data_IF_260772717490
#
_entry.id   IF_260772717490
#
_cell.length_a   1.000
_cell.length_b   1.000
_cell.length_c   1.000
_cell.angle_alpha   90.00
_cell.angle_beta   90.00
_cell.angle_gamma   90.00
#
_symmetry.space_group_name_H-M   'P 1'
#
loop_
_entity.id
_entity.type
_entity.pdbx_description
1 polymer ?
#
# COMPACT_ATOMS: atom_id res chain seq x y z
N UNK A 1 -1.65 -30.29 -43.59
CA UNK A 1 -3.62 -30.43 -43.70
C UNK A 1 -3.56 -30.57 -41.91
N UNK A 2 -4.44 -29.53 -41.38
CA UNK A 2 -5.48 -29.33 -41.65
C UNK A 2 -6.21 -29.93 -40.76
N UNK A 3 -6.72 -30.21 -39.18
CA UNK A 3 -7.47 -29.93 -39.11
C UNK A 3 -8.10 -29.45 -37.06
N UNK A 4 -7.95 -27.85 -37.01
CA UNK A 4 -8.83 -27.75 -35.76
C UNK A 4 -9.33 -28.11 -34.72
N UNK A 5 -8.98 -28.36 -33.75
CA UNK A 5 -10.27 -27.97 -32.32
C UNK A 5 -9.80 -27.19 -31.18
N UNK A 6 -10.12 -25.89 -31.22
CA UNK A 6 -9.93 -25.03 -30.41
C UNK A 6 -11.15 -24.98 -28.88
N UNK A 7 -10.65 -25.23 -27.99
CA UNK A 7 -10.97 -25.73 -26.52
C UNK A 7 -10.64 -24.16 -25.79
N UNK A 8 -11.32 -23.10 -25.47
CA UNK A 8 -11.36 -22.20 -24.87
C UNK A 8 -11.51 -22.65 -23.09
N UNK A 9 -10.37 -22.76 -22.41
CA UNK A 9 -10.71 -23.01 -21.11
C UNK A 9 -10.83 -21.71 -19.96
N UNK A 10 -12.26 -21.14 -20.04
CA UNK A 10 -12.83 -20.34 -19.25
C UNK A 10 -12.43 -20.69 -17.12
N UNK A 11 -11.07 -20.25 -16.81
CA UNK A 11 -10.97 -20.46 -15.30
C UNK A 11 -12.00 -19.19 -14.86
N UNK A 12 -13.20 -20.01 -14.39
CA UNK A 12 -14.47 -18.56 -13.16
C UNK A 12 -13.91 -18.88 -11.80
N UNK A 13 -13.40 -17.99 -11.43
CA UNK A 13 -13.24 -18.27 -9.76
C UNK A 13 -14.99 -18.33 -9.17
N UNK A 14 -15.37 -19.04 -8.98
CA UNK A 14 -16.64 -18.92 -8.01
C UNK A 14 -16.03 -19.54 -7.18
N UNK A 15 -16.59 -18.38 -6.00
CA UNK A 15 -16.53 -18.51 -4.56
C UNK A 15 -17.81 -18.56 -4.14
N UNK A 16 -18.30 -20.13 -3.44
CA UNK A 16 -19.38 -20.12 -2.85
C UNK A 16 -19.80 -19.96 -1.46
N UNK A 17 -20.19 -19.21 -1.26
CA UNK A 17 -20.61 -18.77 0.27
C UNK A 17 -22.06 -19.31 0.54
N UNK A 18 -21.80 -20.26 1.48
CA UNK A 18 -22.76 -20.80 2.48
C UNK A 18 -23.01 -20.24 3.65
N UNK A 19 -24.38 -19.76 3.61
CA UNK A 19 -25.15 -19.08 5.08
C UNK A 19 -25.68 -20.34 6.01
N UNK A 20 -25.36 -20.17 6.92
CA UNK A 20 -25.77 -20.40 8.24
C UNK A 20 -25.80 -19.81 9.62
N UNK A 21 -27.19 -19.32 9.73
CA UNK A 21 -27.42 -18.66 10.63
C UNK A 21 -27.37 -18.98 12.06
N UNK A 22 -27.19 -18.55 12.67
CA UNK A 22 -27.85 -18.08 14.21
C UNK A 22 -27.76 -17.00 14.73
N UNK A 23 -28.61 -16.70 15.16
CA UNK A 23 -28.89 -15.49 16.16
C UNK A 23 -28.56 -15.17 17.23
N UNK A 24 -27.75 -14.73 17.86
CA UNK A 24 -28.05 -14.35 19.29
C UNK A 24 -27.61 -12.36 19.67
N UNK A 25 -28.71 -11.65 19.73
CA UNK A 25 -28.82 -10.60 20.14
C UNK A 25 -28.51 -10.24 21.38
N UNK A 26 -28.25 -8.44 21.03
CA UNK A 26 -27.89 -8.16 22.78
C UNK A 26 -27.48 -6.50 22.34
N UNK A 27 -29.32 -5.93 22.99
CA UNK A 27 -29.36 -4.54 23.65
C UNK A 27 -28.50 -3.39 23.09
N UNK A 28 -29.53 -2.22 22.57
CA UNK A 28 -28.94 -1.49 21.96
C UNK A 28 -28.70 -0.07 23.71
N UNK A 29 -27.96 0.84 23.01
CA UNK A 29 -27.88 1.86 23.68
C UNK A 29 -27.45 3.07 23.02
N UNK A 30 -27.69 4.49 22.85
CA UNK A 30 -27.63 5.36 22.77
C UNK A 30 -26.58 6.32 22.00
N UNK A 31 -27.62 7.40 21.33
CA UNK A 31 -27.48 8.47 19.83
C UNK A 31 -26.72 9.28 20.67
N UNK A 32 -25.56 9.38 19.60
CA UNK A 32 -24.62 11.13 20.03
C UNK A 32 -24.28 11.52 18.63
N UNK A 33 -24.65 12.59 18.72
CA UNK A 33 -24.60 13.57 16.90
C UNK A 33 -23.14 13.56 16.55
N UNK A 34 -22.19 13.81 15.57
CA UNK A 34 -20.97 13.85 15.27
C UNK A 34 -20.63 15.85 15.61
N UNK A 35 -19.42 15.80 16.40
CA UNK A 35 -18.98 17.10 16.13
C UNK A 35 -17.25 17.10 15.07
N UNK A 36 -17.57 17.68 14.13
CA UNK A 36 -16.34 18.18 13.53
C UNK A 36 -15.26 19.09 14.08
N UNK A 37 -14.55 18.41 14.04
CA UNK A 37 -12.50 18.97 14.55
C UNK A 37 -12.19 18.88 12.94
N UNK A 38 -11.44 19.72 12.40
CA UNK A 38 -10.52 20.64 12.76
C UNK A 38 -9.07 20.25 12.74
N UNK A 39 -8.61 20.77 11.18
CA UNK A 39 -6.63 20.10 11.31
C UNK A 39 -5.96 20.46 12.53
N UNK A 40 -4.70 19.80 12.62
CA UNK A 40 -4.14 20.11 14.10
C UNK A 40 -3.29 21.25 13.51
N UNK A 41 -3.58 22.24 14.60
CA UNK A 41 -2.49 23.15 15.21
C UNK A 41 -1.40 22.76 15.79
N UNK A 42 -0.31 23.40 14.84
CA UNK A 42 0.88 23.67 16.03
C UNK A 42 1.36 25.19 17.11
N UNK A 43 0.90 24.16 17.61
CA UNK A 43 1.25 25.27 18.78
C UNK A 43 3.01 25.26 19.46
N UNK A 44 3.39 26.87 19.12
CA UNK A 44 5.18 27.04 19.66
C UNK A 44 4.99 27.52 20.63
N UNK A 45 5.82 26.81 21.71
CA UNK A 45 6.80 27.81 22.88
C UNK A 45 7.52 26.69 23.46
N UNK A 46 8.80 27.39 23.86
CA UNK A 46 9.55 28.75 24.46
C UNK A 46 11.09 28.69 24.47
N UNK A 47 11.55 29.81 24.29
CA UNK A 47 13.41 29.78 23.64
C UNK A 47 14.01 29.83 25.19
N UNK A 48 15.51 29.49 25.07
CA UNK A 48 16.21 30.73 25.69
C UNK A 48 17.86 30.53 24.81
N UNK A 49 18.12 31.63 25.11
CA UNK A 49 19.08 31.94 23.85
C UNK A 49 20.63 31.59 24.71
N UNK A 50 22.04 32.06 23.43
CA UNK A 50 22.50 32.21 23.46
C UNK A 50 23.71 30.90 23.31
N UNK A 51 24.61 30.99 22.17
CA UNK A 51 25.90 31.54 22.05
C UNK A 51 26.13 31.62 20.27
N UNK A 52 27.10 31.94 20.31
CA UNK A 52 27.61 32.49 18.75
C UNK A 52 29.19 32.34 18.41
N UNK A 53 29.80 31.93 17.64
CA UNK A 53 31.13 32.35 17.47
C UNK A 53 30.94 32.91 15.46
N UNK A 54 32.09 34.26 15.63
CA UNK A 54 32.18 34.30 14.78
C UNK A 54 33.17 33.76 13.18
N UNK A 55 32.77 34.05 12.22
CA UNK A 55 33.38 33.07 11.20
C UNK A 55 34.90 33.30 10.40
N UNK A 56 35.11 32.39 10.61
CA UNK A 56 36.85 32.27 9.82
C UNK A 56 36.82 31.94 8.22
N UNK A 57 37.61 32.61 7.69
CA UNK A 57 37.09 32.78 6.21
C UNK A 57 38.15 31.81 5.70
N UNK A 58 38.00 30.78 4.94
CA UNK A 58 38.65 30.45 3.24
C UNK A 58 38.00 30.27 2.46
N UNK A 59 38.72 30.66 1.08
CA UNK A 59 38.03 30.62 0.07
C UNK A 59 38.98 30.08 -0.94
N UNK A 60 38.49 28.50 -1.01
CA UNK A 60 38.99 27.71 -1.91
C UNK A 60 37.66 27.37 -3.00
N UNK A 61 36.90 27.78 -4.20
CA UNK A 61 36.19 27.55 -5.40
C UNK A 61 36.72 26.33 -5.55
N UNK A 62 36.60 25.37 -5.49
CA UNK A 62 35.68 24.47 -6.33
C UNK A 62 34.96 24.53 -7.44
N UNK A 63 35.50 24.51 -9.02
CA UNK A 63 34.26 25.05 -9.69
C UNK A 63 33.47 23.64 -10.20
N UNK A 64 32.78 23.04 -9.77
CA UNK A 64 31.75 22.05 -9.50
C UNK A 64 30.56 22.71 -11.12
N UNK A 65 30.79 21.43 -11.89
CA UNK A 65 30.24 21.78 -13.22
C UNK A 65 28.41 21.58 -12.60
N UNK A 66 27.98 22.92 -13.12
CA UNK A 66 26.58 22.98 -13.11
C UNK A 66 26.32 21.93 -13.77
N UNK A 67 24.60 21.24 -12.74
CA UNK A 67 23.96 20.43 -13.23
C UNK A 67 22.83 21.08 -14.77
N UNK A 68 22.56 20.21 -15.34
CA UNK A 68 21.61 20.49 -16.89
C UNK A 68 20.52 21.08 -16.17
N UNK A 69 19.74 22.30 -16.68
CA UNK A 69 18.89 23.20 -16.22
C UNK A 69 17.79 22.11 -15.94
N UNK A 70 17.27 21.37 -14.89
CA UNK A 70 15.99 21.17 -14.15
C UNK A 70 14.96 21.85 -14.87
N UNK A 71 13.87 20.75 -14.79
CA UNK A 71 12.61 21.42 -15.60
C UNK A 71 11.92 21.97 -14.67
N UNK A 72 11.43 23.43 -14.68
CA UNK A 72 10.87 24.87 -13.72
C UNK A 72 9.93 23.86 -12.37
N UNK A 73 10.06 23.35 -11.16
CA UNK A 73 9.57 23.24 -10.45
C UNK A 73 8.15 23.81 -9.62
N UNK A 74 7.60 23.09 -9.67
CA UNK A 74 6.07 23.76 -9.16
C UNK A 74 6.11 24.38 -7.84
N UNK A 75 4.80 25.56 -7.98
CA UNK A 75 5.17 26.01 -6.76
C UNK A 75 5.05 25.15 -5.43
N UNK A 76 5.04 25.48 -4.40
CA UNK A 76 4.99 24.92 -2.80
C UNK A 76 3.52 25.04 -2.89
N UNK A 77 2.97 24.11 -2.33
CA UNK A 77 1.14 24.79 -1.85
C UNK A 77 1.82 23.38 -0.34
N UNK A 78 0.82 23.88 0.62
CA UNK A 78 0.61 22.89 1.83
C UNK A 78 0.64 21.95 2.08
N UNK A 79 -1.15 21.90 1.46
CA UNK A 79 -2.02 21.12 1.32
C UNK A 79 -1.76 19.83 0.17
N UNK A 80 -2.27 20.93 -0.59
CA UNK A 80 -2.18 20.28 -2.36
C UNK A 80 -1.21 19.27 -2.91
N UNK A 81 -1.61 17.94 -3.26
CA UNK A 81 -0.12 17.47 -4.08
C UNK A 81 0.48 17.64 -4.38
N UNK A 82 2.20 17.26 -4.68
CA UNK A 82 2.92 17.99 -5.78
C UNK A 82 2.32 17.51 -7.05
N UNK A 83 2.04 15.85 -7.23
CA UNK A 83 1.99 14.95 -8.29
C UNK A 83 0.15 15.21 -8.57
N UNK A 84 -0.55 15.57 -9.37
CA UNK A 84 -1.65 15.05 -9.66
C UNK A 84 -2.37 13.46 -9.43
N UNK A 85 -3.58 13.68 -8.14
CA UNK A 85 -3.93 12.79 -8.09
C UNK A 85 -5.32 11.94 -8.79
N UNK A 86 -5.75 12.84 -9.35
CA UNK A 86 -6.10 12.34 -10.51
C UNK A 86 -6.37 11.22 -11.32
N UNK A 87 -4.85 11.78 -11.80
CA UNK A 87 -4.00 10.95 -13.06
C UNK A 87 -3.58 9.61 -12.44
N UNK A 88 -3.16 8.43 -13.26
CA UNK A 88 -2.58 7.34 -12.66
C UNK A 88 -1.25 7.60 -12.86
N UNK A 89 -0.20 8.17 -13.69
CA UNK A 89 1.07 8.40 -13.51
C UNK A 89 1.05 9.81 -12.44
N UNK A 90 0.23 10.41 -12.19
CA UNK A 90 0.83 11.62 -10.99
C UNK A 90 0.16 10.79 -9.70
N UNK A 91 -0.59 9.63 -9.79
CA UNK A 91 -0.70 8.87 -8.46
C UNK A 91 0.77 7.60 -8.43
N UNK A 92 1.22 7.32 -9.23
CA UNK A 92 2.66 6.49 -9.63
C UNK A 92 3.76 7.19 -8.82
N UNK A 93 3.84 8.61 -9.88
CA UNK A 93 5.24 9.00 -9.03
C UNK A 93 5.25 9.73 -7.65
N UNK A 94 3.91 9.79 -7.35
CA UNK A 94 3.37 10.06 -5.73
C UNK A 94 4.14 8.92 -4.87
N UNK A 95 3.49 7.32 -5.47
CA UNK A 95 3.92 6.53 -4.46
C UNK A 95 5.47 5.99 -4.78
N UNK A 96 6.07 6.37 -5.89
CA UNK A 96 7.78 6.40 -6.05
C UNK A 96 8.41 6.68 -5.17
N UNK A 97 7.79 8.47 -4.91
CA UNK A 97 9.08 9.31 -4.24
C UNK A 97 8.52 9.04 -2.43
N UNK A 98 7.20 8.48 -2.05
CA UNK A 98 7.00 7.84 -1.09
C UNK A 98 8.28 6.61 -0.24
N UNK A 99 8.24 5.82 -1.62
CA UNK A 99 8.86 4.67 -1.45
C UNK A 99 10.11 4.40 -1.69
N UNK A 100 10.92 5.34 -2.14
CA UNK A 100 12.17 5.85 -2.03
C UNK A 100 13.16 5.21 -1.00
N UNK A 101 13.95 3.78 -1.59
CA UNK A 101 14.53 2.99 0.06
C UNK A 101 15.74 4.35 0.38
N UNK A 102 15.99 5.15 0.16
CA UNK A 102 17.20 6.42 0.39
C UNK A 102 17.00 7.19 1.09
N UNK A 103 15.51 6.72 1.51
CA UNK A 103 14.78 7.40 3.22
C UNK A 103 15.04 7.01 4.12
N UNK A 104 15.40 5.62 3.94
CA UNK A 104 15.37 4.89 5.58
C UNK A 104 16.93 4.96 5.92
N UNK A 105 17.87 5.87 5.16
CA UNK A 105 19.20 6.77 5.87
C UNK A 105 18.91 7.73 6.64
N UNK A 106 17.90 8.52 6.38
CA UNK A 106 17.51 9.77 6.99
C UNK A 106 17.49 9.76 8.92
N UNK A 107 18.40 10.29 8.94
CA UNK A 107 18.60 10.85 10.36
C UNK A 107 17.75 11.49 11.28
N UNK A 108 17.82 11.29 12.61
CA UNK A 108 16.54 12.55 13.18
C UNK A 108 17.01 14.21 13.47
N UNK A 109 18.46 14.23 12.73
CA UNK A 109 18.75 15.72 12.72
C UNK A 109 18.19 16.26 11.02
N UNK A 110 18.09 15.28 10.40
CA UNK A 110 17.36 16.13 9.06
C UNK A 110 15.88 15.48 8.97
N UNK A 111 15.20 15.04 9.76
CA UNK A 111 13.65 15.20 10.22
C UNK A 111 13.46 16.41 10.82
N UNK A 112 14.46 16.74 11.66
CA UNK A 112 13.93 17.71 12.53
C UNK A 112 14.54 19.01 11.42
N UNK A 113 15.13 19.54 10.75
CA UNK A 113 15.70 20.26 9.82
C UNK A 113 14.50 20.85 8.75
N UNK A 114 13.82 19.40 8.05
CA UNK A 114 12.62 19.60 7.07
C UNK A 114 11.65 19.66 8.04
N UNK A 115 11.55 19.38 9.13
CA UNK A 115 10.12 20.12 9.99
C UNK A 115 10.33 21.74 10.36
N UNK A 116 11.41 22.00 10.84
CA UNK A 116 11.89 23.78 10.90
C UNK A 116 11.54 24.16 9.80
N UNK A 117 12.63 23.55 8.57
CA UNK A 117 11.84 24.43 7.31
C UNK A 117 10.80 24.57 6.74
N UNK A 118 9.28 23.60 6.86
CA UNK A 118 8.32 24.09 6.60
C UNK A 118 8.05 24.66 7.72
N UNK A 119 7.63 24.30 8.79
CA UNK A 119 7.29 25.48 10.00
C UNK A 119 8.00 26.88 9.67
N UNK A 120 9.15 27.48 9.63
CA UNK A 120 9.74 28.33 8.98
C UNK A 120 9.04 29.12 7.89
N UNK A 121 8.63 28.24 6.76
CA UNK A 121 7.76 28.75 5.62
C UNK A 121 6.52 29.30 6.03
N UNK A 122 5.84 28.03 6.81
CA UNK A 122 4.42 28.35 7.16
C UNK A 122 4.34 29.65 8.19
N UNK A 123 5.28 30.37 8.76
CA UNK A 123 5.51 31.20 9.79
C UNK A 123 5.95 32.29 8.47
N UNK A 124 6.21 32.76 7.37
CA UNK A 124 6.25 33.40 6.14
C UNK A 124 7.42 33.76 6.18
N UNK A 125 8.54 32.82 6.34
CA UNK A 125 9.69 32.77 5.74
C UNK A 125 10.06 32.15 4.25
N UNK A 126 10.30 33.14 3.09
CA UNK A 126 10.52 32.86 1.92
C UNK A 126 11.78 32.74 1.19
N UNK A 127 12.69 32.18 2.04
CA UNK A 127 14.29 32.25 1.83
C UNK A 127 14.56 30.76 1.31
N UNK A 128 13.70 29.78 1.68
CA UNK A 128 13.15 28.47 1.01
C UNK A 128 13.18 28.28 -0.38
N UNK A 129 13.64 27.56 -1.54
CA UNK A 129 12.91 27.42 -2.91
C UNK A 129 12.15 26.64 -2.45
N UNK A 130 11.28 26.42 -3.82
CA UNK A 130 9.69 24.97 -3.92
C UNK A 130 10.59 23.90 -3.37
N UNK A 131 11.22 23.61 -4.10
CA UNK A 131 12.18 22.35 -4.61
C UNK A 131 12.72 21.79 -3.24
N UNK A 132 13.20 22.75 -2.12
CA UNK A 132 13.80 22.35 -1.07
C UNK A 132 12.14 21.74 -0.10
N UNK A 133 11.19 23.20 -0.18
CA UNK A 133 10.23 22.44 0.46
C UNK A 133 9.18 21.26 0.28
N UNK A 134 9.04 21.37 -0.90
CA UNK A 134 8.85 19.80 -1.27
C UNK A 134 9.51 18.52 -0.89
N UNK A 135 11.28 18.62 -0.84
CA UNK A 135 11.45 17.74 -0.76
C UNK A 135 11.77 17.15 1.02
N UNK A 136 11.44 18.46 1.88
CA UNK A 136 11.30 18.52 3.32
C UNK A 136 10.27 17.59 3.38
N UNK A 137 8.75 18.26 2.96
CA UNK A 137 7.53 16.98 2.73
C UNK A 137 7.60 15.85 2.42
N UNK A 138 8.29 15.85 1.55
CA UNK A 138 8.43 14.08 0.98
C UNK A 138 8.71 13.14 2.15
N UNK A 139 10.44 14.02 2.87
CA UNK A 139 11.22 13.34 3.63
C UNK A 139 10.25 12.80 4.71
N UNK A 140 9.33 14.16 5.28
CA UNK A 140 8.52 14.07 6.79
C UNK A 140 7.32 13.10 6.24
N UNK A 141 6.60 13.18 5.48
CA UNK A 141 5.56 12.26 4.95
C UNK A 141 5.66 10.85 4.91
N UNK A 142 7.16 10.28 4.49
CA UNK A 142 7.86 9.38 3.86
C UNK A 142 8.12 8.09 5.18
N UNK A 143 9.06 9.28 6.42
CA UNK A 143 9.57 9.22 7.42
C UNK A 143 8.85 9.13 8.79
N UNK A 144 7.46 9.79 8.67
CA UNK A 144 6.78 9.90 9.94
C UNK A 144 5.27 9.68 9.65
N UNK A 145 4.67 9.29 11.48
CA UNK A 145 3.42 8.72 11.20
C UNK A 145 2.54 10.02 10.76
N UNK A 146 1.54 9.57 9.93
CA UNK A 146 0.42 11.07 9.42
C UNK A 146 -0.38 11.47 10.24
N UNK A 147 -0.99 11.03 11.46
CA UNK A 147 -1.38 11.41 12.35
C UNK A 147 -0.86 12.15 13.56
N UNK A 148 0.44 11.08 14.14
CA UNK A 148 0.95 11.44 15.50
C UNK A 148 2.13 12.04 14.92
N UNK A 149 2.66 12.39 14.12
CA UNK A 149 4.06 12.86 13.65
C UNK A 149 5.49 12.20 14.25
N UNK A 150 4.91 11.07 14.75
CA UNK A 150 6.12 10.23 15.36
C UNK A 150 7.40 9.95 14.24
N UNK A 151 8.44 10.08 14.65
CA UNK A 151 9.24 8.87 13.54
C UNK A 151 9.31 7.35 13.55
N UNK A 152 8.85 7.07 12.21
CA UNK A 152 8.61 5.64 11.88
C UNK A 152 9.87 5.11 12.15
N UNK A 153 9.74 4.30 12.67
CA UNK A 153 11.16 2.73 12.69
C UNK A 153 11.78 2.54 11.19
N UNK A 154 12.73 2.58 10.82
CA UNK A 154 13.31 2.71 9.49
C UNK A 154 12.78 1.59 8.81
N UNK A 155 12.93 0.48 8.86
CA UNK A 155 12.75 -0.91 8.47
C UNK A 155 10.92 -1.36 8.52
N UNK A 156 10.03 -0.43 9.32
CA UNK A 156 8.75 -0.17 8.75
C UNK A 156 8.18 1.13 7.78
N UNK A 157 9.28 1.77 7.45
CA UNK A 157 8.80 2.62 6.47
C UNK A 157 8.37 2.51 5.31
N UNK A 158 8.01 3.32 4.39
CA UNK A 158 7.40 2.28 3.25
C UNK A 158 8.58 2.34 1.95
N UNK A 159 9.90 3.44 2.05
CA UNK A 159 10.94 2.86 1.94
C UNK A 159 11.65 1.63 1.86
N UNK A 160 11.43 0.85 2.89
CA UNK A 160 11.44 -0.15 3.26
C UNK A 160 11.22 -1.75 2.74
N UNK A 161 9.58 -1.17 1.73
CA UNK A 161 9.08 -2.19 1.49
C UNK A 161 9.51 -3.00 0.98
N UNK A 162 10.55 -2.37 -0.27
CA UNK A 162 11.46 -3.03 -1.44
C UNK A 162 12.52 -3.96 -1.09
N UNK A 163 13.32 -3.68 -0.19
CA UNK A 163 14.55 -4.03 0.50
C UNK A 163 14.46 -5.26 1.61
N UNK A 164 13.44 -5.11 2.35
CA UNK A 164 12.89 -6.20 3.15
C UNK A 164 11.77 -7.25 2.32
N UNK A 165 11.22 -6.61 1.45
CA UNK A 165 10.96 -8.48 0.45
C UNK A 165 11.77 -9.02 0.01
N UNK A 166 12.72 -8.61 -0.30
CA UNK A 166 14.31 -9.19 -0.96
C UNK A 166 14.42 -10.97 0.42
N UNK A 167 14.52 -10.45 1.56
CA UNK A 167 15.18 -11.32 2.12
C UNK A 167 13.83 -12.75 2.36
N UNK A 168 12.80 -11.75 2.59
CA UNK A 168 10.85 -12.90 3.00
C UNK A 168 11.13 -13.69 1.75
N UNK A 169 10.96 -12.66 0.39
CA UNK A 169 10.45 -13.56 -0.87
C UNK A 169 11.44 -14.89 -1.29
N UNK A 170 12.66 -14.35 -1.22
CA UNK A 170 13.81 -14.93 -1.57
C UNK A 170 13.59 -16.23 -0.65
N UNK A 171 13.15 -16.15 0.59
CA UNK A 171 13.09 -17.32 1.56
C UNK A 171 11.51 -18.26 1.78
N UNK A 172 11.01 -17.78 0.83
CA UNK A 172 9.81 -18.23 0.93
C UNK A 172 9.73 -19.01 0.04
N UNK A 173 9.90 -18.77 -1.41
CA UNK A 173 10.49 -19.42 -2.36
C UNK A 173 11.87 -20.65 -2.60
N UNK A 174 12.87 -20.24 -1.84
CA UNK A 174 14.02 -21.28 -1.50
C UNK A 174 13.52 -22.19 -0.75
N UNK A 175 12.69 -22.04 0.62
CA UNK A 175 12.44 -23.21 1.24
C UNK A 175 11.68 -24.42 1.00
N UNK A 176 12.34 -25.84 0.74
CA UNK A 176 11.42 -26.66 0.23
C UNK A 176 10.32 -26.70 1.24
N UNK A 177 8.53 -26.78 0.44
CA UNK A 177 7.47 -27.26 1.07
C UNK A 177 7.26 -28.20 1.94
N UNK A 178 8.48 -29.07 2.15
CA UNK A 178 8.81 -30.36 2.87
C UNK A 178 9.37 -30.14 4.59
N UNK A 179 10.02 -28.62 4.48
CA UNK A 179 10.23 -27.88 5.51
C UNK A 179 9.75 -27.49 6.50
N UNK A 180 8.30 -27.97 6.66
CA UNK A 180 7.06 -27.66 7.34
C UNK A 180 7.72 -26.27 8.52
N UNK A 181 8.41 -26.58 9.45
CA UNK A 181 8.82 -25.31 10.15
C UNK A 181 9.37 -23.75 9.47
N UNK A 182 10.31 -24.27 8.94
CA UNK A 182 10.75 -23.12 7.99
C UNK A 182 9.78 -22.85 7.25
N UNK A 183 8.66 -23.15 6.67
CA UNK A 183 7.75 -22.58 5.80
C UNK A 183 6.70 -21.68 6.61
N UNK A 184 6.24 -22.28 8.08
CA UNK A 184 5.32 -21.76 8.71
C UNK A 184 5.97 -20.51 9.58
N UNK A 185 7.47 -20.31 9.32
CA UNK A 185 8.51 -19.16 9.63
C UNK A 185 7.95 -18.01 8.91
N UNK A 186 8.52 -18.48 7.64
CA UNK A 186 8.56 -17.59 6.69
C UNK A 186 7.36 -16.95 6.66
N UNK A 187 6.26 -17.74 6.66
CA UNK A 187 4.68 -17.06 6.17
C UNK A 187 4.05 -16.37 7.60
N UNK A 188 4.76 -16.71 8.75
CA UNK A 188 4.63 -16.13 9.80
C UNK A 188 4.87 -14.60 10.05
N UNK A 189 6.51 -14.95 9.43
CA UNK A 189 7.43 -13.78 9.64
C UNK A 189 7.28 -12.78 8.59
N UNK A 190 6.49 -13.08 7.41
CA UNK A 190 5.89 -12.35 6.43
C UNK A 190 4.70 -11.74 6.78
N UNK A 191 3.58 -11.99 7.44
CA UNK A 191 2.95 -11.24 7.88
C UNK A 191 2.79 -10.71 8.79
N UNK A 192 3.60 -11.06 9.58
CA UNK A 192 3.81 -10.55 11.41
C UNK A 192 4.84 -8.72 10.76
N UNK A 193 5.76 -8.63 9.12
CA UNK A 193 6.00 -7.87 9.07
C UNK A 193 5.12 -6.45 8.23
N UNK A 194 3.86 -7.55 7.37
CA UNK A 194 3.38 -6.40 6.55
C UNK A 194 2.25 -5.72 7.22
N UNK A 195 2.04 -6.76 8.60
CA UNK A 195 1.17 -6.61 10.02
C UNK A 195 1.95 -4.84 10.42
N UNK A 196 3.38 -5.22 10.38
CA UNK A 196 3.56 -3.80 11.26
C UNK A 196 4.07 -2.35 10.53
N UNK A 197 4.07 -2.83 9.36
CA UNK A 197 4.39 -1.98 8.29
C UNK A 197 3.17 -1.11 7.99
N UNK A 198 2.01 -1.95 8.05
CA UNK A 198 0.43 -1.06 7.88
C UNK A 198 0.02 -0.77 9.02
N UNK A 199 0.10 -1.04 10.39
CA UNK A 199 0.44 0.14 11.49
C UNK A 199 1.14 1.00 11.73
N UNK A 200 2.28 1.07 11.23
CA UNK A 200 3.53 2.12 11.25
C UNK A 200 3.06 3.28 10.40
N UNK A 201 2.74 2.88 9.31
CA UNK A 201 2.21 3.64 8.59
C UNK A 201 0.66 4.17 8.09
N UNK A 202 -0.63 3.54 8.82
CA UNK A 202 -1.49 3.68 9.02
C UNK A 202 -1.87 5.55 9.38
N UNK A 203 -3.20 6.14 8.41
CA UNK A 203 -3.36 6.93 8.84
C UNK A 203 -4.51 7.18 9.34
N UNK A 204 -4.76 7.93 10.65
CA UNK A 204 -7.00 8.11 10.74
C UNK A 204 -6.39 7.89 12.41
N UNK A 205 -7.91 7.79 12.88
CA UNK A 205 -8.45 6.93 14.09
C UNK A 205 -8.08 5.81 14.01
N UNK A 206 -6.80 5.17 14.16
CA UNK A 206 -6.25 3.37 13.89
C UNK A 206 -7.50 2.88 14.76
N UNK A 207 -7.31 1.31 13.79
CA UNK A 207 -8.36 0.43 14.23
C UNK A 207 -7.98 -0.17 15.96
N UNK A 208 -8.90 -0.65 16.70
CA UNK A 208 -8.70 -0.75 18.35
C UNK A 208 -7.57 -1.87 18.17
N UNK A 209 -6.89 -1.60 18.92
CA UNK A 209 -5.58 -2.91 19.00
C UNK A 209 -6.51 -4.47 19.55
N UNK A 210 -7.23 -4.22 19.70
CA UNK A 210 -8.31 -5.78 19.48
C UNK A 210 -7.92 -6.34 18.45
N UNK A 211 -8.97 -4.99 17.38
CA UNK A 211 -8.91 -5.42 15.93
C UNK A 211 -7.84 -5.87 15.33
N UNK A 212 -6.63 -5.05 15.37
CA UNK A 212 -5.58 -5.12 14.99
C UNK A 212 -5.25 -6.56 15.10
N UNK A 213 -5.16 -6.95 16.38
CA UNK A 213 -4.86 -8.10 16.62
C UNK A 213 -5.62 -9.60 16.13
N UNK A 214 -6.97 -9.28 16.03
CA UNK A 214 -8.03 -9.90 15.58
C UNK A 214 -7.32 -10.56 14.13
N UNK A 215 -7.44 -9.42 13.08
CA UNK A 215 -6.97 -8.99 11.83
C UNK A 215 -5.42 -9.78 11.60
N UNK A 216 -4.37 -9.32 12.41
CA UNK A 216 -3.34 -10.04 12.33
C UNK A 216 -3.32 -11.85 12.73
N UNK A 217 -3.80 -12.02 13.47
CA UNK A 217 -4.27 -13.30 13.88
C UNK A 217 -5.03 -14.31 12.71
N UNK A 218 -6.18 -13.95 12.20
CA UNK A 218 -6.39 -13.95 10.64
C UNK A 218 -5.90 -14.37 10.00
N UNK A 219 -5.01 -13.65 9.47
CA UNK A 219 -3.87 -13.19 8.22
C UNK A 219 -2.70 -13.84 8.73
N UNK A 220 -2.11 -14.70 9.53
CA UNK A 220 -0.89 -15.53 9.98
C UNK A 220 -1.56 -16.87 9.62
N UNK A 221 -2.68 -16.99 10.46
CA UNK A 221 -3.03 -18.53 10.31
C UNK A 221 -3.80 -19.11 9.26
N UNK A 222 -3.91 -17.94 8.25
CA UNK A 222 -4.72 -17.99 6.94
C UNK A 222 -3.72 -18.64 6.18
N UNK A 223 -2.37 -17.82 6.65
CA UNK A 223 -0.86 -17.78 5.64
C UNK A 223 -0.53 -19.21 5.98
N UNK A 224 -0.51 -19.52 7.21
CA UNK A 224 -0.20 -20.78 7.59
C UNK A 224 -0.41 -21.99 7.18
N UNK A 225 -2.10 -21.74 7.27
CA UNK A 225 -2.64 -23.04 7.00
C UNK A 225 -2.67 -23.26 5.34
N UNK A 226 -2.54 -22.69 4.85
CA UNK A 226 -2.63 -22.87 2.80
C UNK A 226 -1.31 -22.65 3.15
N UNK A 227 0.17 -22.68 3.77
CA UNK A 227 1.40 -22.87 3.22
C UNK A 227 1.27 -24.63 3.65
N UNK A 228 0.96 -24.44 4.99
CA UNK A 228 0.90 -26.37 5.59
C UNK A 228 -0.03 -27.33 4.83
N UNK A 229 -1.04 -27.09 4.18
CA UNK A 229 -1.49 -27.62 3.28
C UNK A 229 -1.01 -27.77 2.02
N UNK A 230 -0.83 -27.27 1.69
CA UNK A 230 -0.34 -27.08 -0.01
C UNK A 230 1.22 -27.77 -0.16
N UNK A 231 2.17 -27.51 0.98
CA UNK A 231 3.23 -28.13 1.41
C UNK A 231 3.42 -29.95 1.85
N UNK A 232 2.38 -30.06 1.93
CA UNK A 232 1.54 -31.63 2.83
C UNK A 232 1.32 -32.33 1.29
N UNK A 233 0.51 -31.65 0.02
CA UNK A 233 0.34 -32.06 -1.28
C UNK A 233 1.46 -32.08 -1.76
N UNK A 234 2.60 -31.27 -1.66
CA UNK A 234 3.98 -31.47 -2.78
C UNK A 234 4.49 -32.50 -2.05
N UNK A 235 4.52 -33.33 -0.57
CA UNK A 235 5.28 -34.02 -0.01
C UNK A 235 4.47 -35.37 -0.35
N UNK A 236 3.23 -35.00 -1.10
CA UNK A 236 2.78 -36.55 -1.80
C UNK A 236 3.13 -37.17 -2.40
N UNK A 237 4.33 -36.81 -3.22
CA UNK A 237 4.90 -37.07 -4.34
C UNK A 237 4.20 -37.55 -5.94
N UNK A 238 3.01 -36.63 -6.01
CA UNK A 238 2.81 -36.53 -6.76
C UNK A 238 3.48 -35.49 -8.46
N UNK A 239 4.15 -35.81 -9.25
CA UNK A 239 4.58 -35.17 -10.28
C UNK A 239 4.11 -33.61 -10.87
N UNK A 240 2.41 -33.62 -10.45
CA UNK A 240 2.30 -32.44 -11.01
C UNK A 240 1.97 -31.31 -9.92
N UNK A 241 2.34 -31.94 -8.69
CA UNK A 241 2.47 -31.06 -7.21
C UNK A 241 3.99 -30.55 -7.62
N UNK A 242 4.68 -30.75 -8.42
CA UNK A 242 5.97 -30.26 -8.15
C UNK A 242 5.91 -29.05 -8.91
N UNK A 243 5.09 -28.67 -9.72
CA UNK A 243 4.42 -27.43 -10.28
C UNK A 243 3.89 -26.38 -9.11
N UNK A 244 3.32 -26.75 -8.44
CA UNK A 244 2.35 -25.95 -7.35
C UNK A 244 3.01 -25.16 -6.18
N UNK A 245 5.05 -25.58 -6.33
CA UNK A 245 5.65 -25.11 -5.26
C UNK A 245 6.09 -23.35 -5.74
N UNK A 246 5.79 -22.88 -6.79
CA UNK A 246 6.17 -21.56 -6.90
C UNK A 246 4.73 -20.60 -6.34
N UNK A 247 3.61 -21.24 -6.67
CA UNK A 247 2.16 -21.02 -6.53
C UNK A 247 1.99 -21.09 -4.50
N UNK A 248 2.68 -21.77 -3.73
CA UNK A 248 2.78 -21.79 -2.39
C UNK A 248 2.70 -20.63 -1.79
N UNK A 249 3.41 -19.70 -1.91
CA UNK A 249 3.92 -18.44 -1.12
C UNK A 249 3.14 -17.62 -1.71
N UNK A 250 2.85 -17.32 -3.03
CA UNK A 250 1.67 -16.30 -3.73
C UNK A 250 -0.17 -16.81 -2.97
N UNK A 251 -0.21 -18.33 -3.20
CA UNK A 251 -1.98 -18.67 -2.81
C UNK A 251 -1.90 -18.40 -1.14
N UNK A 252 -0.66 -18.31 -0.31
CA UNK A 252 -0.63 -18.69 0.92
C UNK A 252 -0.34 -16.81 1.71
N UNK A 253 -0.08 -15.79 0.44
CA UNK A 253 -0.02 -14.52 0.86
C UNK A 253 -1.29 -13.60 0.51
N UNK A 254 -2.03 -14.66 -0.87
CA UNK A 254 -3.25 -13.90 -1.57
C UNK A 254 -4.42 -14.22 -0.39
N UNK A 255 -4.30 -15.40 -0.27
CA UNK A 255 -5.80 -16.05 1.03
C UNK A 255 -5.31 -15.28 1.93
N UNK A 256 -4.55 -15.00 2.47
CA UNK A 256 -4.24 -14.06 3.79
C UNK A 256 -4.60 -12.62 3.83
N UNK A 257 -4.59 -12.46 2.39
CA UNK A 257 -4.70 -10.85 2.34
C UNK A 257 -6.14 -10.74 2.00
N UNK A 258 -7.16 -11.85 1.55
CA UNK A 258 -8.60 -12.33 1.09
C UNK A 258 -8.99 -12.03 2.50
N UNK A 259 -8.52 -13.31 3.51
CA UNK A 259 -9.26 -13.07 4.90
C UNK A 259 -8.90 -12.03 5.52
N UNK A 260 -8.17 -11.56 5.50
CA UNK A 260 -8.00 -10.30 6.18
C UNK A 260 -9.01 -9.22 5.49
N UNK A 261 -9.04 -9.12 4.31
CA UNK A 261 -10.27 -8.13 3.52
C UNK A 261 -11.70 -8.25 3.89
N UNK A 262 -11.36 -9.45 4.28
CA UNK A 262 -13.18 -10.29 4.58
C UNK A 262 -13.25 -9.81 5.74
N UNK A 263 -12.74 -9.99 6.91
CA UNK A 263 -12.91 -9.64 8.48
C UNK A 263 -12.84 -8.06 8.23
N UNK A 264 -11.92 -7.09 7.97
CA UNK A 264 -11.87 -6.12 8.09
C UNK A 264 -12.63 -5.24 7.30
N UNK A 265 -13.26 -5.55 6.36
CA UNK A 265 -14.07 -4.77 5.21
C UNK A 265 -15.60 -5.60 5.34
N UNK A 266 -15.83 -6.38 6.10
CA UNK A 266 -17.39 -7.11 6.45
C UNK A 266 -18.57 -6.00 6.35
N UNK A 267 -18.53 -5.43 6.87
CA UNK A 267 -19.05 -4.40 7.65
C UNK A 267 -19.45 -3.47 5.60
N UNK A 268 -18.81 -3.16 5.19
CA UNK A 268 -18.95 -2.74 3.74
C UNK A 268 -19.56 -3.57 2.84
N UNK A 269 -19.09 -4.95 2.85
CA UNK A 269 -20.22 -5.97 2.12
C UNK A 269 -21.11 -6.31 2.60
N UNK A 270 -21.67 -5.59 3.83
CA UNK A 270 -23.04 -6.04 4.11
C UNK A 270 -23.63 -5.20 4.49
N UNK A 271 -23.18 -3.45 4.60
CA UNK A 271 -24.16 -2.55 5.15
C UNK A 271 -23.36 -1.60 4.00
N UNK A 272 -22.55 -1.50 3.17
CA UNK A 272 -22.38 -0.74 2.29
C UNK A 272 -21.11 0.68 2.55
N UNK A 273 -21.04 1.66 1.55
CA UNK A 273 -19.90 2.96 2.14
C UNK A 273 -20.37 4.17 2.12
N UNK A 274 -20.19 4.93 2.68
CA UNK A 274 -20.83 6.37 2.21
C UNK A 274 -20.92 6.92 0.98
N UNK A 275 -21.63 7.18 0.38
CA UNK A 275 -21.52 7.84 -0.63
C UNK A 275 -21.62 9.38 -0.86
N UNK A 276 -20.92 10.19 -1.04
CA UNK A 276 -21.39 11.67 -1.30
C UNK A 276 -21.41 12.10 -2.51
N UNK A 277 -22.54 12.96 -2.71
CA UNK A 277 -22.40 13.69 -4.01
C UNK A 277 -21.74 14.73 -4.34
N UNK A 278 -21.80 15.47 -5.18
CA UNK A 278 -20.57 16.12 -6.01
C UNK A 278 -20.49 17.96 -5.20
N UNK A 279 -21.99 18.33 -4.66
CA UNK A 279 -21.77 19.15 -3.59
C UNK A 279 -21.34 18.73 -1.79
N UNK A 280 -20.41 17.23 -2.08
CA UNK A 280 -20.18 16.64 -0.71
C UNK A 280 -20.89 16.44 0.33
N UNK A 281 -21.83 16.03 0.06
CA UNK A 281 -23.17 15.72 0.73
C UNK A 281 -23.19 14.11 1.34
N UNK A 282 -23.58 13.83 2.26
CA UNK A 282 -23.45 12.33 2.43
C UNK A 282 -24.84 11.87 1.69
N UNK A 283 -25.37 11.20 0.55
CA UNK A 283 -26.33 10.95 0.58
C UNK A 283 -27.55 9.15 1.18
N UNK A 284 -26.02 8.57 1.77
CA UNK A 284 -26.89 7.54 2.39
C UNK A 284 -25.10 6.73 2.07
N UNK A 285 -25.42 4.95 2.04
CA UNK A 285 -24.37 3.99 1.85
C UNK A 285 -24.97 2.85 0.75
N UNK A 286 -23.74 2.92 0.01
CA UNK A 286 -24.08 2.31 -0.94
C UNK A 286 -23.39 0.74 -1.14
N UNK A 287 -23.63 -0.29 -1.13
CA UNK A 287 -23.64 -1.98 -1.00
C UNK A 287 -22.72 -1.99 -2.40
N UNK A 288 -23.00 -2.04 -3.44
CA UNK A 288 -22.34 -1.29 -4.82
C UNK A 288 -21.26 -1.13 -5.04
N UNK A 289 -21.05 0.62 -4.62
CA UNK A 289 -19.80 1.30 -4.11
C UNK A 289 -19.31 0.23 -3.00
N UNK A 290 -19.43 -0.05 -2.19
CA UNK A 290 -18.74 -0.86 -0.70
C UNK A 290 -18.33 -2.17 -1.46
N UNK A 291 -18.95 -3.13 -2.39
CA UNK A 291 -18.20 -4.27 -2.66
C UNK A 291 -17.67 -4.21 -3.64
N UNK A 292 -17.73 -2.82 -4.69
CA UNK A 292 -16.63 -2.23 -5.75
C UNK A 292 -14.88 -2.15 -5.18
N UNK A 293 -15.58 -1.47 -4.24
CA UNK A 293 -14.20 -0.57 -2.94
C UNK A 293 -13.31 -1.75 -2.34
N UNK A 294 -14.43 -2.87 -1.99
CA UNK A 294 -13.61 -4.33 -1.41
C UNK A 294 -12.83 -4.92 -2.81
N UNK A 295 -13.53 -5.37 -3.38
CA UNK A 295 -13.28 -5.97 -4.72
C UNK A 295 -12.17 -6.05 -5.38
N UNK A 296 -12.01 -4.53 -6.18
CA UNK A 296 -10.73 -3.53 -6.34
C UNK A 296 -9.22 -3.76 -5.55
N UNK A 297 -9.73 -3.50 -4.39
CA UNK A 297 -8.59 -3.75 -3.11
C UNK A 297 -7.80 -5.14 -3.11
N UNK A 298 -8.81 -6.18 -2.90
CA UNK A 298 -8.45 -7.76 -2.89
C UNK A 298 -7.90 -7.80 -4.46
N UNK A 299 -8.40 -7.53 -5.40
CA UNK A 299 -7.30 -7.40 -6.80
C UNK A 299 -6.13 -6.49 -6.68
N UNK A 300 -6.03 -5.26 -6.20
CA UNK A 300 -4.87 -4.91 -6.48
C UNK A 300 -3.81 -5.47 -5.64
N UNK A 301 -4.20 -5.60 -4.42
CA UNK A 301 -3.35 -5.66 -3.46
C UNK A 301 -2.86 -7.05 -2.89
N UNK A 302 -4.32 -7.88 -2.65
CA UNK A 302 -4.76 -8.80 -2.20
C UNK A 302 -4.05 -10.37 -3.17
N UNK A 303 -4.01 -9.66 -4.94
CA UNK A 303 -3.67 -10.44 -5.83
C UNK A 303 -2.18 -10.28 -6.34
N UNK A 304 -3.23 -8.53 -7.40
CA UNK A 304 -1.70 -8.84 -7.80
C UNK A 304 -0.22 -8.07 -7.87
N UNK A 305 -0.32 -7.76 -6.26
CA UNK A 305 0.87 -7.48 -5.61
C UNK A 305 1.41 -9.00 -5.06
N UNK A 306 0.72 -9.46 -4.60
CA UNK A 306 1.84 -11.01 -4.45
C UNK A 306 2.25 -11.79 -5.75
N UNK A 307 1.16 -11.79 -6.85
CA UNK A 307 1.65 -12.47 -7.78
C UNK A 307 2.99 -11.65 -8.35
N UNK A 308 3.00 -10.62 -8.27
CA UNK A 308 4.48 -9.15 -9.02
C UNK A 308 5.65 -10.19 -7.95
N UNK A 309 5.51 -10.22 -6.53
CA UNK A 309 6.33 -9.96 -5.89
C UNK A 309 6.74 -11.80 -5.77
N UNK A 310 6.08 -12.64 -5.97
CA UNK A 310 6.06 -14.19 -6.22
C UNK A 310 6.64 -14.68 -7.25
N UNK A 311 5.09 -14.34 -8.22
CA UNK A 311 5.49 -15.16 -9.34
C UNK A 311 6.29 -14.74 -10.31
N UNK A 312 6.49 -13.37 -10.57
CA UNK A 312 7.36 -12.57 -11.37
C UNK A 312 8.77 -13.32 -11.50
N UNK A 313 9.72 -13.39 -10.34
CA UNK A 313 11.00 -13.66 -10.11
C UNK A 313 11.48 -15.16 -10.66
N UNK A 314 10.74 -16.05 -10.29
CA UNK A 314 11.14 -17.26 -11.31
C UNK A 314 10.61 -17.69 -12.24
N UNK A 315 9.37 -16.61 -13.04
CA UNK A 315 9.33 -16.55 -14.37
C UNK A 315 10.55 -16.12 -15.06
N UNK A 316 11.11 -14.60 -14.52
CA UNK A 316 12.36 -14.21 -15.34
C UNK A 316 12.90 -14.70 -15.39
N UNK A 317 13.60 -15.03 -14.31
CA UNK A 317 15.03 -16.32 -14.59
C UNK A 317 14.86 -17.76 -15.15
N UNK A 318 13.27 -18.07 -15.82
CA UNK A 318 13.17 -18.92 -16.53
C UNK A 318 13.69 -18.03 -17.86
N UNK A 319 12.98 -16.95 -17.98
CA UNK A 319 13.06 -16.41 -19.30
C UNK A 319 14.44 -15.79 -19.64
N UNK A 320 15.41 -16.08 -18.84
CA UNK A 320 16.79 -14.84 -18.70
C UNK A 320 17.52 -16.40 -19.26
N UNK A 321 17.28 -17.17 -18.61
CA UNK A 321 18.06 -18.86 -18.70
C UNK A 321 17.67 -18.80 -20.13
N UNK A 322 16.83 -19.31 -20.41
CA UNK A 322 15.56 -19.65 -21.82
C UNK A 322 16.43 -18.89 -23.31
N UNK A 323 16.56 -17.59 -23.07
CA UNK A 323 17.40 -16.63 -23.77
C UNK A 323 19.31 -16.51 -23.83
N UNK A 324 19.26 -17.84 -22.98
CA UNK A 324 20.77 -17.61 -23.02
C UNK A 324 21.78 -16.50 -21.91
N UNK A 325 21.07 -15.38 -21.30
CA UNK A 325 21.23 -14.47 -21.08
C UNK A 325 22.12 -14.91 -19.39
N UNK A 326 21.41 -15.47 -18.86
CA UNK A 326 22.01 -15.89 -17.33
C UNK A 326 22.71 -16.90 -17.55
N UNK A 327 24.21 -16.61 -16.63
CA UNK A 327 25.07 -17.26 -16.70
C UNK A 327 24.82 -18.39 -15.65
N UNK A 328 25.28 -19.43 -16.48
CA UNK A 328 25.38 -20.57 -15.50
C UNK A 328 25.71 -21.14 -13.79
N UNK A 329 26.07 -20.05 -13.40
CA UNK A 329 26.88 -19.69 -12.48
C UNK A 329 25.83 -19.01 -11.04
N UNK A 330 25.82 -20.27 -9.77
CA UNK A 330 24.43 -20.17 -8.75
C UNK A 330 24.48 -18.68 -8.06
N UNK A 331 25.70 -18.28 -8.01
CA UNK A 331 25.37 -16.75 -7.58
C UNK A 331 24.83 -15.65 -8.38
N UNK A 332 25.29 -15.74 -9.87
CA UNK A 332 24.26 -14.52 -10.81
C UNK A 332 22.64 -15.65 -10.92
N UNK A 333 22.43 -16.60 -10.80
CA UNK A 333 21.26 -17.10 -10.78
C UNK A 333 20.86 -16.49 -9.20
N UNK A 334 21.06 -16.42 -8.07
CA UNK A 334 20.89 -15.87 -6.83
C UNK A 334 20.43 -14.36 -6.97
N UNK A 335 21.65 -13.68 -7.72
CA UNK A 335 21.92 -12.14 -8.19
C UNK A 335 20.14 -11.96 -8.77
N UNK A 336 20.69 -12.82 -9.51
CA UNK A 336 18.88 -12.35 -11.01
C UNK A 336 17.55 -12.23 -10.16
N UNK A 337 17.48 -13.46 -9.26
CA UNK A 337 16.19 -13.97 -8.17
C UNK A 337 16.40 -12.28 -7.35
N UNK A 338 17.38 -12.19 -6.76
CA UNK A 338 17.02 -10.76 -5.80
C UNK A 338 17.02 -9.50 -6.14
N UNK A 339 17.34 -9.34 -7.60
CA UNK A 339 17.22 -8.16 -8.07
C UNK A 339 15.79 -8.48 -8.95
N UNK A 340 15.17 -9.47 -9.20
CA UNK A 340 13.93 -9.53 -10.03
C UNK A 340 13.38 -9.41 -8.60
N UNK A 341 13.16 -9.73 -7.79
CA UNK A 341 12.52 -9.27 -6.58
C UNK A 341 12.20 -8.20 -6.12
N UNK A 342 13.47 -7.29 -5.92
CA UNK A 342 13.23 -5.66 -5.70
C UNK A 342 12.67 -5.17 -6.89
N UNK A 343 13.24 -5.49 -8.23
CA UNK A 343 12.36 -4.55 -9.09
C UNK A 343 10.74 -4.78 -9.45
N UNK A 344 10.77 -6.22 -9.20
CA UNK A 344 9.00 -6.54 -9.51
C UNK A 344 8.30 -5.69 -7.88
N UNK A 345 9.00 -5.98 -6.66
CA UNK A 345 7.97 -5.16 -5.58
C UNK A 345 8.22 -3.55 -5.74
N UNK A 346 9.42 -2.94 -5.93
CA UNK A 346 9.49 -1.69 -6.66
C UNK A 346 8.54 -1.10 -7.51
N UNK A 347 8.30 -1.54 -8.77
CA UNK A 347 7.20 -1.17 -9.37
C UNK A 347 5.66 -1.72 -9.13
N UNK A 348 5.66 -2.65 -8.39
CA UNK A 348 4.06 -3.45 -8.46
C UNK A 348 3.29 -2.92 -6.93
N UNK A 349 4.18 -2.47 -6.49
CA UNK A 349 3.40 -1.96 -5.12
C UNK A 349 2.82 -0.54 -5.54
N UNK A 350 3.87 0.35 -5.91
CA UNK A 350 3.26 2.12 -6.46
C UNK A 350 2.33 1.75 -7.29
N UNK A 351 2.13 0.83 -8.51
CA UNK A 351 1.61 0.54 -9.69
C UNK A 351 -0.18 -0.07 -8.55
N UNK A 352 0.08 -1.12 -7.84
CA UNK A 352 -1.17 -1.35 -7.53
C UNK A 352 -1.89 -0.33 -6.50
N UNK A 353 -1.43 0.58 -6.07
CA UNK A 353 -1.84 1.98 -5.45
C UNK A 353 -2.21 2.39 -6.66
N UNK A 354 -1.31 3.08 -7.39
CA UNK A 354 -2.00 4.09 -8.70
C UNK A 354 -3.27 3.79 -9.30
N UNK A 355 -2.83 2.20 -9.61
CA UNK A 355 -4.23 1.84 -10.16
C UNK A 355 -5.58 2.14 -10.30
N UNK A 356 -5.87 2.34 -9.18
CA UNK A 356 -7.78 2.88 -8.65
C UNK A 356 -7.49 4.16 -7.92
N UNK A 357 -8.32 5.12 -8.06
CA UNK A 357 -8.20 6.05 -7.18
C UNK A 357 -8.68 5.87 -5.62
N UNK A 358 -8.04 6.65 -5.05
CA UNK A 358 -8.94 6.61 -3.63
C UNK A 358 -10.25 7.23 -3.23
N UNK A 359 -10.95 8.11 -3.89
CA UNK A 359 -12.25 8.49 -4.32
C UNK A 359 -12.63 7.73 -5.72
N UNK A 360 -13.57 7.04 -5.55
CA UNK A 360 -14.20 6.32 -6.83
C UNK A 360 -15.65 7.27 -7.05
N UNK A 361 -15.89 7.76 -8.29
CA UNK A 361 -16.87 8.09 -8.91
C UNK A 361 -17.62 7.19 -10.01
N UNK A 362 -19.27 7.01 -9.29
CA UNK A 362 -20.43 6.46 -9.72
C UNK A 362 -21.12 7.22 -10.59
N UNK A 363 -21.69 6.73 -11.69
CA UNK A 363 -23.18 7.33 -11.58
C UNK A 363 -24.32 6.93 -10.73
N UNK A 364 -24.87 8.04 -11.12
CA UNK A 364 -25.75 7.67 -9.83
C UNK A 364 -27.20 6.69 -10.12
N UNK A 365 -27.08 6.38 -11.69
CA UNK A 365 -27.61 4.81 -11.93
C UNK A 365 -27.18 3.77 -11.88
N UNK A 366 -25.79 3.89 -11.75
CA UNK A 366 -25.13 2.66 -11.40
C UNK A 366 -25.21 1.93 -10.14
N UNK A 367 -25.85 3.04 -9.57
CA UNK A 367 -26.19 2.68 -7.93
C UNK A 367 -27.48 2.20 -7.05
N UNK A 368 -27.73 2.10 -6.38
CA UNK A 368 -29.26 1.02 -5.93
C UNK A 368 -30.56 2.27 -5.75
N UNK A 369 -31.65 2.02 -6.58
CA UNK A 369 -32.50 2.70 -6.83
C UNK A 369 -32.81 4.36 -5.92
N UNK A 370 -32.49 4.09 -4.42
CA UNK A 370 -32.66 4.96 -3.46
C UNK A 370 -31.87 6.14 -3.78
N UNK A 371 -30.50 5.59 -4.78
CA UNK A 371 -29.67 7.06 -5.49
C UNK A 371 -29.84 8.03 -6.54
N UNK A 372 -30.69 7.04 -7.17
CA UNK A 372 -31.61 7.45 -8.17
C UNK A 372 -32.15 8.74 -8.33
N UNK A 373 -32.17 9.41 -9.38
CA UNK A 373 -32.77 10.80 -9.68
C UNK A 373 -33.13 11.55 -8.15
N UNK A 374 -32.23 11.44 -7.35
CA UNK A 374 -31.72 12.72 -5.92
C UNK A 374 -31.04 13.95 -6.65
N UNK A 375 -32.15 14.82 -5.60
CA UNK A 375 -31.91 16.19 -6.39
C UNK A 375 -30.45 16.96 -5.42
N UNK A 376 -29.85 17.98 -5.63
CA UNK A 376 -28.62 18.58 -5.03
C UNK A 376 -29.81 19.98 -4.37
N UNK A 377 -28.76 20.44 -3.40
CA UNK A 377 -29.58 21.89 -2.82
C UNK A 377 -29.73 22.86 -4.01
N UNK A 378 -29.16 22.41 -5.30
CA UNK A 378 -29.34 23.81 -6.26
C UNK A 378 -30.71 23.53 -7.22
N UNK A 379 -30.92 22.36 -6.84
CA UNK A 379 -32.80 21.61 -7.50
C UNK A 379 -31.85 20.78 -8.51
N UNK A 380 -30.61 20.89 -9.11
CA UNK A 380 -30.64 19.57 -10.23
C UNK A 380 -30.21 18.74 -9.97
N UNK A 381 -30.49 17.69 -10.63
CA UNK A 381 -30.13 16.09 -10.22
C UNK A 381 -28.88 15.61 -9.81
N UNK A 382 -28.62 14.65 -9.26
CA UNK A 382 -27.41 14.00 -8.66
C UNK A 382 -26.94 13.12 -9.95
N UNK A 383 -25.92 13.53 -10.63
CA UNK A 383 -25.38 12.88 -11.58
C UNK A 383 -24.17 11.76 -10.96
N UNK A 384 -23.58 11.94 -10.27
CA UNK A 384 -22.27 11.13 -9.86
C UNK A 384 -22.33 11.14 -8.05
N UNK A 385 -22.20 9.99 -7.84
CA UNK A 385 -21.94 9.82 -6.22
C UNK A 385 -20.38 9.41 -5.86
N UNK A 386 -19.86 9.91 -5.04
CA UNK A 386 -18.81 9.55 -4.94
C UNK A 386 -18.37 8.69 -3.78
N UNK A 387 -17.63 7.55 -3.83
CA UNK A 387 -17.05 7.02 -2.52
C UNK A 387 -15.66 6.65 -1.90
N UNK A 388 -15.28 6.67 -1.04
CA UNK A 388 -13.65 6.46 -0.35
C UNK A 388 -13.58 5.05 -0.72
N UNK A 389 -12.64 4.44 -1.56
CA UNK A 389 -12.28 3.43 -1.36
C UNK A 389 -11.33 2.17 0.35
N UNK A 390 -11.07 3.97 1.14
CA UNK A 390 -10.05 3.18 2.37
C UNK A 390 -8.50 2.86 1.98
N UNK A 391 -7.78 2.99 2.35
CA UNK A 391 -6.81 3.41 2.24
C UNK A 391 -5.95 1.98 2.85
#
# INVERSE_FOLDING_TARGET
AMHTTTGLVRLGLVVYFGCAGRRVGFGGVGSGHPRSKVGPRYIAEDSPRLWTPQPSSDRSRGRAMAPAPSKPTKPFHPTAPYYDQSTFTGRLRHMISMTDPRLLFTSKAELSRCSSLLAAHAAGDRRATAAELWRARTVLESCTHPTTGETIFPLFRMGAIAPMNIPIVAAMLQTPPTAVGATIFWHWFNQSYNTACNVANAGGEGSSKKELLVAYAIAVTASCSIAFAAGRVVASGANWAASLRPLIPFGSVAGANGANLFFSRSGELRNGTPVLDEDRQERGKSRIAGRLAVAQTALSRGCLVPAAAVLLPPASLWALSAAGILPPHPAAKQLALLSSIYLSVSAAVPAAIALFPQDMAFPAEDLEPEFQGLKRADGRPVRVLSANKGL
#
